data_IF_911556052914
#
_entry.id   IF_911556052914
#
_cell.length_a   1.000
_cell.length_b   1.000
_cell.length_c   1.000
_cell.angle_alpha   90.00
_cell.angle_beta   90.00
_cell.angle_gamma   90.00
#
_symmetry.space_group_name_H-M   'P 1'
#
loop_
_entity.id
_entity.type
_entity.pdbx_description
1 polymer ?
#
# COMPACT_ATOMS: atom_id res chain seq x y z
N UNK A 1 17.74 1.95 -8.13
CA UNK A 1 16.17 2.54 -7.52
C UNK A 1 15.86 1.44 -7.59
N UNK A 2 14.97 0.75 -6.14
CA UNK A 2 13.56 0.36 -6.21
C UNK A 2 12.16 0.76 -5.84
N UNK A 3 11.32 -0.02 -6.97
CA UNK A 3 9.86 0.84 -6.99
C UNK A 3 9.04 -0.14 -5.98
N UNK A 4 8.28 0.55 -5.58
CA UNK A 4 6.62 -0.02 -4.92
C UNK A 4 5.75 0.72 -5.04
N UNK A 5 4.90 0.22 -6.33
CA UNK A 5 3.24 0.27 -6.47
C UNK A 5 2.37 -0.07 -5.59
N UNK A 6 1.93 0.92 -5.21
CA UNK A 6 -0.03 0.49 -4.70
C UNK A 6 -0.61 0.67 -5.18
N UNK A 7 -1.64 -0.06 -5.57
CA UNK A 7 -3.32 0.13 -6.07
C UNK A 7 -4.05 -0.62 -5.27
N UNK A 8 -5.47 -0.03 -5.30
CA UNK A 8 -6.56 -0.55 -4.37
C UNK A 8 -7.56 0.05 -4.72
N UNK A 9 -9.28 -0.51 -4.00
CA UNK A 9 -10.30 0.84 -3.77
C UNK A 9 -10.05 1.45 -2.77
N UNK A 10 -9.80 1.10 -1.53
CA UNK A 10 -9.58 1.62 -0.49
C UNK A 10 -7.91 1.58 0.03
N UNK A 11 -7.56 2.69 0.87
CA UNK A 11 -6.11 2.73 1.71
C UNK A 11 -5.38 2.96 1.23
N UNK A 12 -5.31 2.89 -0.42
CA UNK A 12 -3.89 3.45 -0.99
C UNK A 12 -2.95 4.38 -0.19
N UNK A 13 -3.43 5.85 0.01
CA UNK A 13 -3.00 6.80 0.36
C UNK A 13 -2.47 6.45 1.90
N UNK A 14 -3.11 6.12 2.24
CA UNK A 14 -3.09 5.55 4.03
C UNK A 14 -1.64 4.53 4.01
N UNK A 15 -1.58 3.22 2.86
CA UNK A 15 -0.65 2.39 2.91
C UNK A 15 0.52 2.93 2.52
N UNK A 16 0.75 4.15 0.89
CA UNK A 16 1.47 4.75 0.87
C UNK A 16 2.59 5.39 1.67
N UNK A 17 1.84 6.14 2.47
CA UNK A 17 2.37 7.23 3.40
C UNK A 17 3.19 6.08 4.26
N UNK A 18 2.21 5.58 5.14
CA UNK A 18 2.89 4.45 6.39
C UNK A 18 3.83 4.06 6.12
N UNK A 19 4.36 3.11 4.41
CA UNK A 19 5.43 2.65 3.83
C UNK A 19 6.75 3.71 3.71
N UNK A 20 6.06 4.91 3.28
CA UNK A 20 6.93 6.05 3.27
C UNK A 20 7.62 6.73 4.95
N UNK A 21 6.82 6.40 5.69
CA UNK A 21 7.18 6.76 7.45
C UNK A 21 8.17 5.84 7.35
N UNK A 22 7.58 4.55 7.66
CA UNK A 22 8.70 3.71 8.00
C UNK A 22 9.74 3.18 7.45
N UNK A 23 9.74 3.48 5.55
CA UNK A 23 10.95 4.05 5.49
C UNK A 23 12.01 5.08 5.91
N UNK A 24 11.74 6.20 5.81
CA UNK A 24 12.03 7.40 6.80
C UNK A 24 12.80 7.28 8.38
N UNK A 25 12.08 6.60 9.10
CA UNK A 25 12.02 6.12 10.21
C UNK A 25 13.49 5.02 10.30
N UNK A 26 13.30 4.39 9.45
CA UNK A 26 14.71 3.80 8.69
C UNK A 26 16.15 4.52 8.51
N UNK A 27 15.76 5.55 8.23
CA UNK A 27 16.53 6.24 7.79
C UNK A 27 17.10 6.04 6.43
N UNK A 28 16.10 5.67 5.72
CA UNK A 28 16.05 5.15 3.94
C UNK A 28 15.31 6.71 3.19
N UNK A 29 16.08 7.02 2.20
CA UNK A 29 15.78 7.54 1.17
C UNK A 29 14.28 7.28 0.73
N UNK A 30 13.47 7.53 0.66
CA UNK A 30 11.88 7.01 0.38
C UNK A 30 11.38 8.32 0.00
N UNK A 31 11.10 8.23 -1.45
CA UNK A 31 10.27 9.21 -2.30
C UNK A 31 8.64 8.84 -2.89
N UNK A 32 8.00 9.06 -2.04
CA UNK A 32 6.41 9.16 -2.64
C UNK A 32 5.25 10.29 -3.73
N UNK A 33 4.97 9.53 -5.01
CA UNK A 33 4.47 10.13 -5.72
C UNK A 33 3.17 9.29 -6.36
N UNK A 34 2.94 10.09 -7.44
CA UNK A 34 1.67 9.01 -7.99
C UNK A 34 0.03 9.93 -8.07
N UNK A 35 -0.68 9.30 -7.64
CA UNK A 35 -1.85 9.61 -7.36
C UNK A 35 -1.83 10.31 -5.91
N UNK A 36 -0.96 10.55 -5.21
CA UNK A 36 -0.90 11.32 -3.83
C UNK A 36 0.50 11.74 -3.88
N UNK A 37 0.44 13.30 -3.33
CA UNK A 37 1.81 14.21 -3.72
C UNK A 37 2.08 14.79 -4.36
N UNK A 38 3.12 14.44 -4.89
CA UNK A 38 4.22 14.80 -6.32
C UNK A 38 3.76 13.72 -7.48
N UNK A 39 3.99 14.36 -8.31
CA UNK A 39 3.64 13.85 -10.13
C UNK A 39 5.44 13.04 -9.57
N UNK A 40 4.75 11.42 -10.24
CA UNK A 40 6.33 10.68 -10.61
C UNK A 40 7.22 11.30 -10.87
N UNK A 41 7.25 12.35 -11.81
CA UNK A 41 8.23 12.64 -12.59
C UNK A 41 9.24 13.67 -12.52
N UNK A 42 8.69 14.68 -11.20
CA UNK A 42 8.78 15.49 -9.84
C UNK A 42 10.02 15.15 -8.71
N UNK A 43 9.97 13.72 -8.59
CA UNK A 43 10.58 13.11 -7.84
C UNK A 43 12.11 13.34 -7.43
N UNK A 44 12.58 13.58 -6.68
CA UNK A 44 14.09 13.63 -6.94
C UNK A 44 14.44 12.13 -6.20
N UNK A 45 14.81 11.67 -7.14
CA UNK A 45 15.34 9.90 -7.48
C UNK A 45 16.75 9.80 -7.41
N UNK A 46 17.31 9.49 -5.93
CA UNK A 46 18.77 8.87 -6.23
C UNK A 46 19.07 7.41 -6.42
N UNK A 47 20.30 7.53 -6.41
CA UNK A 47 20.67 5.74 -6.80
C UNK A 47 20.24 4.75 -5.93
N UNK A 48 19.78 5.26 -4.67
CA UNK A 48 19.67 4.34 -3.58
C UNK A 48 17.82 4.76 -2.92
N UNK A 49 17.38 5.69 -3.72
CA UNK A 49 16.29 5.95 -3.29
C UNK A 49 14.71 4.78 -3.35
N UNK A 50 14.17 4.57 -2.83
CA UNK A 50 13.12 3.71 -2.56
C UNK A 50 11.80 4.37 -3.24
N UNK A 51 11.05 4.41 -4.12
CA UNK A 51 10.18 5.10 -5.01
C UNK A 51 9.08 3.95 -4.59
N UNK A 52 8.20 4.93 -4.06
CA UNK A 52 6.49 4.30 -3.60
C UNK A 52 5.53 5.26 -4.58
N UNK A 53 5.01 4.57 -5.16
CA UNK A 53 3.95 5.09 -6.08
C UNK A 53 2.42 4.70 -5.54
N UNK A 54 1.52 5.49 -5.49
CA UNK A 54 0.34 5.48 -5.42
C UNK A 54 -0.57 5.07 -7.02
N UNK A 55 -0.87 4.15 -7.57
CA UNK A 55 -1.13 4.21 -8.55
C UNK A 55 -3.18 3.53 -8.55
N UNK A 56 -3.57 4.68 -9.16
CA UNK A 56 -5.38 4.67 -9.79
C UNK A 56 -5.58 3.88 -10.88
N UNK A 57 -6.31 3.11 -10.85
CA UNK A 57 -7.15 2.26 -11.75
C UNK A 57 -7.20 3.32 -13.44
N UNK A 58 -7.41 4.69 -13.40
CA UNK A 58 -7.19 5.25 -14.41
C UNK A 58 -5.79 5.43 -15.23
N UNK A 59 -4.98 5.91 -13.93
CA UNK A 59 -3.66 5.51 -14.31
C UNK A 59 -3.01 4.28 -14.95
N UNK A 60 -3.61 3.06 -13.86
CA UNK A 60 -2.98 1.81 -14.82
C UNK A 60 -3.85 1.44 -15.87
N UNK A 61 -4.71 1.97 -16.17
CA UNK A 61 -5.81 1.59 -17.67
C UNK A 61 -4.92 1.94 -18.92
N UNK A 62 -4.20 3.60 -18.90
CA UNK A 62 -3.23 4.08 -19.85
C UNK A 62 -1.83 3.38 -19.56
N UNK A 63 -1.25 2.78 -18.34
CA UNK A 63 0.36 2.54 -18.71
C UNK A 63 0.17 1.18 -18.96
N UNK A 64 1.30 1.51 -20.29
CA UNK A 64 1.23 0.20 -21.25
C UNK A 64 3.06 -0.51 -20.64
N UNK A 65 3.76 0.07 -19.86
CA UNK A 65 5.08 -0.53 -19.23
C UNK A 65 5.25 -0.49 -17.96
N UNK A 66 4.37 -0.53 -17.23
CA UNK A 66 4.61 -0.37 -15.74
C UNK A 66 5.07 -1.67 -15.31
N UNK A 67 6.48 -1.36 -14.56
CA UNK A 67 7.10 -2.22 -14.13
C UNK A 67 7.65 -2.42 -12.91
N UNK A 68 6.94 -2.40 -11.96
CA UNK A 68 7.26 -2.31 -10.31
C UNK A 68 8.27 -3.54 -9.60
N UNK A 69 9.18 -3.46 -8.64
CA UNK A 69 9.84 -3.83 -8.45
C UNK A 69 8.64 -4.82 -7.03
N UNK A 70 8.00 -4.67 -6.50
CA UNK A 70 7.01 -4.58 -5.72
C UNK A 70 5.97 -3.96 -6.21
N UNK A 71 4.62 -5.19 -6.03
CA UNK A 71 3.48 -4.31 -6.48
C UNK A 71 2.38 -4.79 -5.70
N UNK A 72 1.28 -4.12 -5.29
CA UNK A 72 0.30 -4.23 -3.95
C UNK A 72 -0.53 -4.24 -4.66
N UNK A 73 -1.90 -5.05 -4.11
CA UNK A 73 -3.26 -4.95 -4.47
C UNK A 73 -4.04 -4.85 -3.14
N UNK A 74 -4.47 -3.96 -2.62
CA UNK A 74 -4.96 -3.73 -1.16
C UNK A 74 -5.99 -4.51 -1.08
N UNK A 75 -7.02 -4.17 -2.33
CA UNK A 75 -8.47 -4.54 -2.06
C UNK A 75 -9.12 -4.29 -3.21
N UNK A 76 -10.12 -4.96 -3.53
CA UNK A 76 -11.22 -4.59 -4.95
C UNK A 76 -12.44 -4.57 -4.18
N UNK A 77 -13.55 -3.62 -4.63
CA UNK A 77 -14.81 -3.38 -4.35
C UNK A 77 -15.54 -2.59 -4.91
N UNK A 78 -16.69 -2.64 -5.39
CA UNK A 78 -17.19 -2.30 -6.75
C UNK A 78 -17.06 -0.21 -6.12
N UNK A 79 -16.56 0.29 -7.64
CA UNK A 79 -16.37 1.96 -7.86
C UNK A 79 -15.57 1.89 -9.05
N UNK A 80 -16.32 3.33 -9.41
CA UNK A 80 -15.82 4.25 -10.90
C UNK A 80 -16.17 3.23 -12.13
N UNK A 81 -17.84 2.22 -11.95
CA UNK A 81 -18.61 1.88 -12.94
C UNK A 81 -18.81 2.82 -13.98
N UNK A 82 -19.08 3.69 -13.79
CA UNK A 82 -19.56 5.19 -14.72
C UNK A 82 -18.20 5.00 -15.76
N UNK A 83 -16.95 5.25 -15.09
CA UNK A 83 -16.05 4.97 -16.32
C UNK A 83 -15.37 3.73 -16.62
N UNK A 84 -15.34 2.52 -15.80
CA UNK A 84 -14.57 0.89 -16.16
C UNK A 84 -15.90 0.51 -17.14
N UNK A 85 -16.93 0.97 -16.55
CA UNK A 85 -18.20 0.08 -17.34
C UNK A 85 -18.48 -1.20 -16.92
N UNK A 86 -17.74 -1.85 -16.23
CA UNK A 86 -18.05 -3.07 -15.37
C UNK A 86 -16.64 -3.20 -14.67
N UNK A 87 -16.99 -3.76 -13.61
CA UNK A 87 -16.19 -3.96 -12.29
C UNK A 87 -14.93 -5.14 -12.71
N UNK A 88 -15.06 -6.12 -13.84
CA UNK A 88 -14.45 -6.85 -14.70
C UNK A 88 -13.07 -6.08 -14.95
N UNK A 89 -13.56 -4.93 -15.78
CA UNK A 89 -12.96 -3.88 -16.41
C UNK A 89 -11.95 -2.85 -15.26
N UNK A 90 -12.74 -2.66 -14.79
CA UNK A 90 -11.91 -2.12 -13.12
C UNK A 90 -10.66 -3.22 -12.65
N UNK A 91 -11.54 -4.05 -12.11
CA UNK A 91 -10.33 -5.66 -11.98
C UNK A 91 -8.78 -4.85 -12.66
N UNK A 92 -9.66 -5.67 -13.62
CA UNK A 92 -8.18 -5.79 -14.76
C UNK A 92 -7.09 -4.63 -15.45
N UNK A 93 -8.08 -3.28 -15.17
CA UNK A 93 -6.95 -1.94 -15.28
C UNK A 93 -6.11 -2.10 -13.74
N UNK A 94 -6.53 -2.32 -12.89
CA UNK A 94 -5.54 -3.05 -11.70
C UNK A 94 -4.57 -4.21 -11.83
N UNK A 95 -5.10 -5.20 -12.50
CA UNK A 95 -3.93 -6.35 -12.60
C UNK A 95 -3.02 -6.04 -13.34
N UNK A 96 -2.68 -4.65 -14.03
CA UNK A 96 -1.99 -4.26 -15.10
C UNK A 96 -0.81 -4.20 -13.88
N UNK A 97 -0.67 -3.67 -12.80
CA UNK A 97 0.71 -3.61 -12.18
C UNK A 97 1.53 -4.99 -12.02
N UNK A 98 1.04 -5.69 -12.57
CA UNK A 98 1.50 -7.34 -12.30
C UNK A 98 2.47 -7.38 -13.80
N UNK A 99 1.66 -6.86 -14.82
CA UNK A 99 1.58 -7.51 -16.44
C UNK A 99 2.99 -7.53 -17.25
N UNK A 100 4.00 -6.56 -16.56
CA UNK A 100 5.29 -6.36 -17.03
C UNK A 100 6.43 -7.02 -15.79
N UNK A 101 6.23 -7.29 -14.65
CA UNK A 101 6.92 -8.05 -13.40
C UNK A 101 7.51 -9.19 -13.99
N UNK A 102 8.76 -9.67 -13.48
CA UNK A 102 9.49 -10.69 -14.06
C UNK A 102 9.70 -11.60 -12.49
N UNK A 103 10.24 -12.87 -12.53
CA UNK A 103 10.93 -14.02 -11.77
C UNK A 103 10.99 -12.98 -10.26
N UNK A 104 11.84 -11.93 -10.80
CA UNK A 104 12.58 -11.09 -9.80
C UNK A 104 11.81 -10.42 -8.41
N UNK A 105 10.83 -9.93 -9.44
CA UNK A 105 9.50 -8.92 -8.87
C UNK A 105 8.59 -9.90 -7.92
N UNK A 106 8.12 -8.81 -7.34
CA UNK A 106 7.00 -9.43 -5.78
C UNK A 106 6.18 -8.70 -6.24
N UNK A 107 4.77 -9.91 -6.31
CA UNK A 107 3.90 -9.57 -6.31
C UNK A 107 2.94 -9.45 -4.70
N UNK A 108 1.96 -8.72 -4.03
CA UNK A 108 1.25 -8.85 -3.27
C UNK A 108 -0.23 -8.87 -2.62
N UNK A 109 -0.96 -9.96 -2.30
CA UNK A 109 -2.22 -9.83 -2.32
C UNK A 109 -2.17 -10.97 -0.63
N UNK A 110 -3.98 -10.36 -0.50
CA UNK A 110 -4.52 -11.06 0.51
C UNK A 110 -5.76 -11.68 0.24
N UNK A 111 -6.22 -11.00 -0.71
CA UNK A 111 -7.51 -12.08 -1.15
C UNK A 111 -7.53 -13.09 -2.16
N UNK A 112 -8.34 -13.78 -1.49
CA UNK A 112 -8.55 -15.26 -2.25
C UNK A 112 -8.66 -14.92 -3.85
N UNK A 113 -9.77 -14.55 -4.02
CA UNK A 113 -9.89 -14.38 -5.55
C UNK A 113 -9.09 -13.56 -6.46
N UNK A 114 -8.51 -12.64 -5.86
CA UNK A 114 -7.25 -12.17 -6.54
C UNK A 114 -6.12 -12.68 -7.02
N UNK A 115 -5.49 -13.68 -5.55
CA UNK A 115 -5.08 -14.64 -5.81
C UNK A 115 -4.88 -15.50 -6.75
N UNK A 116 -6.44 -16.11 -6.91
CA UNK A 116 -6.84 -17.00 -7.87
C UNK A 116 -6.78 -16.43 -9.59
N UNK A 117 -6.93 -15.26 -9.12
CA UNK A 117 -6.96 -14.56 -10.77
C UNK A 117 -5.52 -14.43 -11.30
N UNK A 118 -4.71 -14.32 -10.13
CA UNK A 118 -3.16 -13.82 -10.73
C UNK A 118 -2.33 -15.36 -11.02
N UNK A 119 -2.69 -16.51 -10.38
CA UNK A 119 -2.42 -17.48 -10.36
C UNK A 119 -3.19 -18.40 -12.50
N UNK A 120 -4.11 -17.84 -12.27
CA UNK A 120 -5.15 -17.84 -13.81
C UNK A 120 -4.36 -16.97 -14.92
N UNK A 121 -3.78 -16.26 -14.73
CA UNK A 121 -3.70 -15.14 -15.78
C UNK A 121 -1.05 -15.79 -15.77
N UNK A 122 -1.31 -16.61 -15.32
CA UNK A 122 0.22 -17.00 -14.96
C UNK A 122 1.11 -15.93 -15.29
N UNK A 123 0.92 -14.86 -14.24
CA UNK A 123 1.95 -13.90 -14.29
C UNK A 123 3.81 -14.27 -13.48
N UNK A 124 4.72 -13.49 -13.92
CA UNK A 124 5.93 -14.05 -13.76
C UNK A 124 6.43 -14.03 -11.97
N UNK A 125 5.90 -12.83 -11.84
CA UNK A 125 6.42 -12.31 -10.62
C UNK A 125 6.24 -13.29 -9.31
N UNK A 126 6.63 -13.38 -8.23
CA UNK A 126 6.86 -14.37 -6.84
C UNK A 126 5.82 -13.78 -6.24
N UNK A 127 4.68 -14.52 -5.99
CA UNK A 127 3.37 -13.68 -5.01
C UNK A 127 3.77 -14.44 -3.45
N UNK A 128 3.11 -13.15 -2.70
CA UNK A 128 3.48 -13.13 -1.34
C UNK A 128 2.08 -12.64 -1.17
N UNK A 129 1.31 -13.75 0.18
CA UNK A 129 0.26 -13.54 0.31
C UNK A 129 0.63 -13.02 1.83
N UNK A 130 -0.04 -11.78 1.80
CA UNK A 130 -0.12 -11.05 3.45
C UNK A 130 -1.56 -11.46 3.50
N UNK A 131 -0.83 -12.26 5.01
CA UNK A 131 -1.97 -13.21 6.10
C UNK A 131 -1.93 -12.01 7.39
N UNK A 132 -3.45 -12.40 7.90
CA UNK A 132 -3.33 -11.50 9.38
C UNK A 132 -2.17 -12.07 9.96
N UNK A 133 -2.09 -13.57 9.78
CA UNK A 133 -1.27 -14.03 10.80
C UNK A 133 0.42 -13.59 10.93
N UNK A 134 0.71 -12.71 9.93
CA UNK A 134 2.23 -12.37 9.66
C UNK A 134 2.59 -11.57 10.74
N UNK A 135 1.37 -10.46 11.32
CA UNK A 135 1.84 -9.46 12.77
C UNK A 135 1.19 -10.86 14.02
N UNK A 136 2.29 -11.57 14.55
CA UNK A 136 1.94 -12.20 15.82
C UNK A 136 1.30 -11.50 16.89
N UNK A 137 1.35 -12.13 17.45
CA UNK A 137 0.39 -11.68 19.00
C UNK A 137 1.61 -10.36 19.57
N UNK A 138 2.53 -11.16 20.07
CA UNK A 138 3.88 -10.13 20.94
C UNK A 138 3.72 -8.43 19.75
N UNK A 139 4.01 -8.77 18.70
CA UNK A 139 4.40 -7.42 18.04
C UNK A 139 2.80 -6.60 17.88
N UNK A 140 1.75 -7.38 17.91
CA UNK A 140 0.32 -6.85 17.69
C UNK A 140 0.08 -6.31 19.15
N UNK A 141 0.56 -6.59 20.14
CA UNK A 141 -0.08 -5.84 21.78
C UNK A 141 1.18 -4.76 21.67
N UNK A 142 2.25 -4.56 20.98
CA UNK A 142 3.40 -3.56 20.92
C UNK A 142 2.93 -2.07 20.19
N UNK A 143 1.76 -2.53 19.14
CA UNK A 143 0.78 -1.09 18.34
C UNK A 143 0.09 -0.63 19.21
N UNK A 144 0.58 0.57 19.66
CA UNK A 144 -0.33 1.64 20.50
C UNK A 144 -1.38 2.70 19.56
N UNK A 145 -0.77 2.55 18.32
CA UNK A 145 -2.01 3.62 17.72
C UNK A 145 -3.46 3.28 16.65
N UNK A 146 -3.85 2.99 17.47
CA UNK A 146 -5.29 2.62 17.37
C UNK A 146 -5.71 3.44 15.66
N UNK A 147 -5.11 4.42 15.43
CA UNK A 147 -5.46 4.59 13.91
C UNK A 147 -5.33 3.35 12.90
N UNK A 148 -4.36 2.97 12.98
CA UNK A 148 -3.76 2.12 12.50
C UNK A 148 -4.06 0.41 12.61
N UNK A 149 -4.73 0.28 14.42
CA UNK A 149 -5.75 -1.10 14.43
C UNK A 149 -6.85 -1.31 14.17
N UNK A 150 -7.56 0.20 14.01
CA UNK A 150 -8.85 0.14 13.71
C UNK A 150 -9.24 -0.74 12.20
N UNK A 151 -10.01 -1.28 11.79
CA UNK A 151 -10.47 -2.14 11.19
C UNK A 151 -10.39 -1.44 9.57
N UNK A 152 -10.52 -0.28 9.28
CA UNK A 152 -10.15 0.22 7.91
C UNK A 152 -8.91 0.29 7.69
N UNK A 153 -8.12 0.39 8.39
CA UNK A 153 -6.45 0.41 8.15
C UNK A 153 -5.52 -0.67 8.69
N UNK A 154 -6.72 -1.40 9.32
CA UNK A 154 -5.51 -2.93 9.26
C UNK A 154 -4.69 -3.54 8.78
N UNK A 155 -5.78 -3.65 7.37
CA UNK A 155 -5.26 -4.18 6.30
C UNK A 155 -4.03 -3.51 5.60
N UNK A 156 -3.92 -2.05 5.39
CA UNK A 156 -2.85 -1.20 5.54
C UNK A 156 -1.57 -1.32 6.20
N UNK A 157 -2.09 -1.86 7.56
CA UNK A 157 -0.84 -2.39 8.63
C UNK A 157 -0.50 -3.65 8.36
N UNK A 158 -1.11 -4.24 7.74
CA UNK A 158 -0.42 -5.98 6.73
C UNK A 158 0.27 -5.62 5.86
N UNK A 159 0.15 -4.68 4.98
CA UNK A 159 0.78 -4.54 3.60
C UNK A 159 2.55 -4.16 4.03
N UNK A 160 1.76 -3.23 4.88
CA UNK A 160 3.23 -2.32 5.12
C UNK A 160 4.50 -2.97 6.09
N UNK A 161 3.61 -4.16 6.92
CA UNK A 161 4.48 -4.85 7.44
C UNK A 161 5.18 -5.80 7.16
N UNK A 162 4.33 -6.22 5.85
CA UNK A 162 5.09 -7.18 4.75
C UNK A 162 5.98 -6.75 4.04
N UNK A 163 6.05 -5.82 3.58
CA UNK A 163 7.04 -4.87 2.92
C UNK A 163 8.09 -4.75 3.59
N UNK A 164 7.76 -4.05 5.12
CA UNK A 164 9.18 -3.67 6.26
C UNK A 164 9.79 -4.95 5.88
N UNK A 165 9.59 -6.51 6.23
CA UNK A 165 9.83 -7.73 6.10
C UNK A 165 10.95 -7.98 4.92
N UNK A 166 10.35 -7.87 3.81
CA UNK A 166 10.82 -8.62 2.88
C UNK A 166 12.14 -6.81 2.14
N UNK A 167 12.17 -5.99 3.23
CA UNK A 167 13.12 -4.38 3.04
C UNK A 167 14.18 -5.10 4.24
N UNK A 168 13.98 -6.25 5.05
CA UNK A 168 14.53 -6.43 6.62
C UNK A 168 14.27 -5.12 7.29
N UNK A 169 13.63 -4.74 7.44
CA UNK A 169 13.61 -3.32 8.30
C UNK A 169 13.30 -4.08 9.82
N UNK A 170 13.97 -3.79 11.15
CA UNK A 170 14.32 -4.61 12.10
C UNK A 170 12.75 -3.77 12.52
N UNK A 171 12.48 -5.17 13.60
CA UNK A 171 10.69 -4.87 14.22
C UNK A 171 10.65 -3.66 15.51
N UNK A 172 11.76 -3.43 15.73
CA UNK A 172 11.97 -2.66 16.77
C UNK A 172 12.01 -1.04 15.60
N UNK A 173 12.22 -0.99 14.90
CA UNK A 173 12.26 0.67 13.67
C UNK A 173 10.62 0.57 13.33
N UNK A 174 10.35 -0.37 13.21
CA UNK A 174 8.80 -0.56 12.40
C UNK A 174 7.63 -0.73 13.68
N UNK A 175 8.25 -0.65 14.48
CA UNK A 175 7.23 -0.86 15.95
C UNK A 175 7.31 1.07 16.27
N UNK A 176 8.18 2.01 16.20
CA UNK A 176 8.79 3.50 16.19
C UNK A 176 7.78 4.17 15.38
N UNK A 177 8.08 3.11 14.06
CA UNK A 177 7.60 3.90 12.99
C UNK A 177 5.95 4.07 12.91
N UNK A 178 5.19 3.08 13.37
CA UNK A 178 3.89 2.49 13.06
C UNK A 178 3.10 3.38 14.88
N UNK A 179 3.69 3.52 15.56
CA UNK A 179 3.15 4.06 16.59
C UNK A 179 3.40 5.67 17.18
N UNK A 180 4.62 6.19 16.24
CA UNK A 180 4.13 7.46 15.78
C UNK A 180 3.58 8.01 14.59
N UNK A 181 3.28 7.07 13.89
CA UNK A 181 2.59 7.55 12.60
C UNK A 181 0.81 8.26 12.90
N UNK A 182 0.70 9.89 12.25
CA UNK A 182 -0.37 10.21 12.83
C UNK A 182 -1.36 10.26 11.60
N UNK A 183 -1.40 9.31 10.72
CA UNK A 183 -2.12 9.61 10.06
C UNK A 183 -2.31 10.20 8.42
N UNK A 184 -3.45 10.46 7.76
CA UNK A 184 -3.56 11.39 6.77
C UNK A 184 -4.29 12.58 7.46
N UNK A 185 -4.05 13.85 6.77
CA UNK A 185 -5.10 14.82 7.26
C UNK A 185 -6.50 14.48 5.98
N UNK A 186 -7.72 14.72 6.56
CA UNK A 186 -9.14 14.57 5.99
C UNK A 186 -9.20 13.18 5.58
N UNK A 187 -8.78 12.05 6.83
CA UNK A 187 -8.78 10.99 6.40
C UNK A 187 -9.14 10.05 7.76
N UNK A 188 -10.45 10.37 8.60
CA UNK A 188 -11.00 9.47 9.42
C UNK A 188 -9.96 10.39 10.82
N UNK A 189 -9.62 11.53 10.18
CA UNK A 189 -8.64 12.30 10.98
C UNK A 189 -9.34 12.60 12.37
N UNK A 190 -9.12 12.55 13.55
CA UNK A 190 -9.56 12.99 14.81
C UNK A 190 -9.13 14.16 15.07
N UNK A 191 -9.77 14.98 15.34
CA UNK A 191 -8.82 16.62 15.58
C UNK A 191 -9.37 17.42 16.62
N UNK A 192 -10.35 16.78 17.04
CA UNK A 192 -10.54 17.25 18.35
C UNK A 192 -11.14 16.21 19.12
N UNK A 193 -11.36 16.13 20.84
CA UNK A 193 -11.93 15.83 21.64
C UNK A 193 -12.57 16.48 22.45
N UNK A 194 -13.80 17.02 23.11
CA UNK A 194 -14.49 17.69 23.86
C UNK A 194 -15.77 16.97 24.30
N UNK A 195 -16.12 17.39 25.54
CA UNK A 195 -16.98 16.81 26.34
C UNK A 195 -17.60 15.20 25.61
N UNK A 196 -16.63 14.51 25.80
CA UNK A 196 -17.04 12.70 25.27
C UNK A 196 -17.21 12.76 24.31
N UNK A 197 -16.96 14.13 23.46
CA UNK A 197 -17.53 14.10 22.14
C UNK A 197 -16.28 13.47 21.29
N UNK A 198 -16.21 13.06 19.86
CA UNK A 198 -14.63 12.68 18.91
C UNK A 198 -15.56 13.40 17.50
N UNK A 199 -14.54 14.72 17.25
CA UNK A 199 -14.57 14.75 16.35
C UNK A 199 -13.65 14.38 15.05
N UNK A 200 -14.35 14.23 14.35
CA UNK A 200 -13.44 13.22 12.81
C UNK A 200 -13.86 13.63 11.52
N UNK A 201 -12.61 14.40 11.12
CA UNK A 201 -12.67 14.72 9.57
C UNK A 201 -12.42 13.54 8.52
N UNK A 202 -13.13 13.29 7.56
CA UNK A 202 -12.60 11.95 6.43
C UNK A 202 -13.24 12.38 4.93
#
# INVERSE_FOLDING_TARGET
VKSIVITGTNGKSTACKLIQHIFKTNRTDAQLGGNIGKPVLDLNIKRKSIVIIEASSFQLTYSKFIKPNFAAILNISIDHLDWHGTITNYKNSKLKIFSQQDSNDIALLNNKKLINTFNKKKYLSKLKIVKRSILNNIIKKKITNNYLISEPNFENLLFAYQISKIFNIKTKVFLKAVNHFKGLPHRHEIFLKKNKVTFIND
#
